data_IF_915846949549
#
_entry.id   IF_915846949549
#
_cell.length_a   1.000
_cell.length_b   1.000
_cell.length_c   1.000
_cell.angle_alpha   90.00
_cell.angle_beta   90.00
_cell.angle_gamma   90.00
#
_symmetry.space_group_name_H-M   'P 1'
#
loop_
_entity.id
_entity.type
_entity.pdbx_description
1 polymer ?
#
# COMPACT_ATOMS: atom_id res chain seq x y z
N UNK A 1 5.70 -5.18 -10.05
CA UNK A 1 5.16 -4.41 -8.95
C UNK A 1 3.76 -4.87 -8.49
N UNK A 2 3.84 -5.11 -6.46
CA UNK A 2 2.81 -5.44 -6.20
C UNK A 2 1.68 -4.80 -6.56
N UNK A 3 2.19 -3.40 -6.94
CA UNK A 3 0.97 -2.15 -7.50
C UNK A 3 -0.06 -2.72 -8.89
N UNK A 4 0.91 -3.56 -9.45
CA UNK A 4 0.08 -3.93 -10.77
C UNK A 4 -0.79 -5.45 -10.51
N UNK A 5 -0.80 -5.71 -10.06
CA UNK A 5 -1.90 -6.99 -8.63
C UNK A 5 -2.76 -6.61 -7.86
N UNK A 6 -2.77 -5.14 -7.32
CA UNK A 6 -3.88 -4.35 -6.82
C UNK A 6 -5.32 -4.89 -6.98
N UNK A 7 -6.32 -5.24 -6.92
CA UNK A 7 -7.45 -5.22 -7.76
C UNK A 7 -8.04 -3.70 -7.81
N UNK A 8 -8.54 -3.44 -9.35
CA UNK A 8 -8.72 -2.31 -9.34
C UNK A 8 -9.73 -1.18 -8.94
N UNK A 9 -10.60 -1.72 -7.81
CA UNK A 9 -11.18 -1.02 -6.89
C UNK A 9 -10.11 -0.31 -5.82
N UNK A 10 -9.37 -1.43 -5.53
CA UNK A 10 -8.61 -0.68 -4.14
C UNK A 10 -7.95 0.27 -4.57
N UNK A 11 -7.00 0.03 -6.24
CA UNK A 11 -5.77 1.23 -5.66
C UNK A 11 -5.89 2.38 -5.53
N UNK A 12 -7.19 2.83 -5.68
CA UNK A 12 -7.55 4.43 -4.89
C UNK A 12 -7.01 4.21 -3.46
N UNK A 13 -7.81 3.40 -2.91
CA UNK A 13 -7.19 3.32 -1.65
C UNK A 13 -5.90 3.05 -0.87
N UNK A 14 -5.84 2.00 -1.52
CA UNK A 14 -4.01 2.19 -1.60
C UNK A 14 -3.39 3.40 -1.72
N UNK A 15 -3.27 4.09 -2.57
CA UNK A 15 -2.42 4.72 -3.47
C UNK A 15 -3.04 6.07 -1.84
N UNK A 16 -3.87 6.59 -1.41
CA UNK A 16 -4.41 7.40 -0.08
C UNK A 16 -3.71 6.87 1.09
N UNK A 17 -3.88 5.74 1.57
CA UNK A 17 -3.08 5.24 2.42
C UNK A 17 -1.06 4.94 2.83
N UNK A 18 -0.62 4.58 1.46
CA UNK A 18 0.53 5.23 1.22
C UNK A 18 0.75 6.17 1.18
N UNK A 19 0.40 7.92 0.91
CA UNK A 19 0.53 8.96 0.65
C UNK A 19 0.31 9.15 2.02
N UNK A 20 -0.90 8.61 3.00
CA UNK A 20 -1.01 9.27 4.26
C UNK A 20 0.34 8.87 5.54
N UNK A 21 0.83 7.60 4.70
CA UNK A 21 2.16 7.37 5.38
C UNK A 21 3.23 8.01 5.33
N UNK A 22 3.54 8.70 3.97
CA UNK A 22 4.68 9.19 3.93
C UNK A 22 4.39 10.70 4.68
N UNK A 23 2.97 11.05 4.27
CA UNK A 23 2.95 12.83 5.25
C UNK A 23 2.74 12.75 6.09
N UNK A 24 2.45 11.99 7.18
CA UNK A 24 2.22 11.60 8.55
C UNK A 24 3.58 11.51 9.18
N UNK A 25 4.44 10.27 8.69
CA UNK A 25 5.64 9.76 8.84
C UNK A 25 5.11 8.98 9.81
N UNK A 26 3.65 8.14 10.54
CA UNK A 26 3.18 7.26 11.37
C UNK A 26 2.77 6.25 10.54
N UNK A 27 2.67 4.63 10.94
CA UNK A 27 2.43 3.55 10.43
C UNK A 27 0.76 3.51 10.19
N UNK A 28 1.07 3.20 8.98
CA UNK A 28 -0.41 2.94 8.19
C UNK A 28 -0.56 1.50 8.03
N UNK A 29 -1.54 0.99 8.54
CA UNK A 29 -2.52 -0.62 8.74
C UNK A 29 -3.91 -0.65 7.74
N UNK A 30 -3.72 -1.58 6.57
CA UNK A 30 -4.55 -1.25 5.94
C UNK A 30 -4.76 -2.82 5.52
N UNK A 31 -5.73 -2.88 4.61
CA UNK A 31 -6.04 -4.30 4.00
C UNK A 31 -6.50 -3.98 2.11
N UNK A 32 -6.27 -4.49 1.55
CA UNK A 32 -6.56 -4.50 0.64
C UNK A 32 -6.57 -6.02 -0.72
N UNK A 33 -7.11 -6.18 -1.70
CA UNK A 33 -7.03 -6.90 -2.53
C UNK A 33 -6.49 -7.20 -3.66
N UNK A 34 -5.42 -8.25 -4.26
CA UNK A 34 -5.22 -8.80 -5.36
C UNK A 34 -5.40 -9.68 -5.89
N UNK A 35 -5.17 -9.65 -7.22
CA UNK A 35 -5.97 -10.88 -8.40
C UNK A 35 -4.90 -11.19 -8.75
N UNK A 36 -4.59 -12.55 -8.55
CA UNK A 36 -3.50 -13.43 -8.78
C UNK A 36 -3.40 -13.41 -10.35
N UNK A 37 -2.26 -14.19 -11.44
CA UNK A 37 -2.47 -14.56 -12.92
C UNK A 37 -3.58 -15.79 -13.18
N UNK A 38 -4.21 -16.60 -12.04
CA UNK A 38 -4.86 -17.34 -12.48
C UNK A 38 -6.74 -17.12 -11.63
N UNK A 39 -6.53 -15.60 -11.73
CA UNK A 39 -7.71 -14.60 -11.82
C UNK A 39 -8.28 -14.57 -10.33
N UNK A 40 -7.87 -15.65 -9.24
CA UNK A 40 -8.21 -15.91 -7.60
C UNK A 40 -7.58 -14.60 -6.96
N UNK A 41 -8.77 -14.04 -5.74
CA UNK A 41 -8.77 -12.81 -5.68
C UNK A 41 -7.86 -13.30 -3.79
N UNK A 42 -6.72 -12.75 -3.36
CA UNK A 42 -6.25 -13.12 -1.79
C UNK A 42 -6.23 -11.59 -1.34
N UNK A 43 -6.72 -11.55 0.36
CA UNK A 43 -6.77 -10.26 1.23
C UNK A 43 -5.34 -10.22 1.68
N UNK A 44 -4.87 -9.23 1.10
CA UNK A 44 -3.39 -8.86 1.78
C UNK A 44 -3.76 -7.80 2.90
N UNK A 45 -2.87 -8.04 3.86
CA UNK A 45 -2.57 -6.96 5.06
C UNK A 45 -1.23 -6.13 5.26
N UNK A 46 -1.86 -5.19 4.80
CA UNK A 46 0.00 -4.23 5.07
C UNK A 46 0.17 -3.11 5.74
N UNK A 47 1.18 -3.07 6.12
CA UNK A 47 1.91 -2.42 7.11
C UNK A 47 2.56 -1.27 6.51
N UNK A 48 2.60 -0.42 6.68
CA UNK A 48 4.05 0.94 6.45
C UNK A 48 4.47 1.79 7.29
N UNK A 49 6.01 1.44 7.33
CA UNK A 49 6.18 2.83 8.11
C UNK A 49 7.35 3.62 7.37
N UNK A 50 7.20 4.76 7.12
CA UNK A 50 7.63 5.85 6.55
C UNK A 50 8.80 5.95 6.81
N UNK A 51 9.99 5.99 6.89
CA UNK A 51 11.69 6.23 7.57
C UNK A 51 11.70 7.52 6.64
N UNK A 52 11.84 8.41 7.51
CA UNK A 52 12.27 9.81 6.70
C UNK A 52 13.67 10.03 7.56
N UNK A 53 14.74 9.58 6.26
CA UNK A 53 16.23 10.00 6.44
C UNK A 53 16.14 11.46 6.69
N UNK A 54 16.81 11.50 7.95
CA UNK A 54 17.54 13.16 8.17
C UNK A 54 18.90 13.19 7.29
N UNK A 55 19.32 12.54 6.51
CA UNK A 55 20.45 12.67 6.00
C UNK A 55 19.61 13.01 4.29
N UNK A 56 19.03 13.79 3.88
CA UNK A 56 19.50 14.56 2.64
C UNK A 56 20.10 15.66 2.77
N UNK A 57 21.21 16.08 3.10
CA UNK A 57 22.18 17.48 3.22
C UNK A 57 23.32 17.52 2.47
#
# INVERSE_FOLDING_TARGET
SIEATIHPDDRAHNNVKVQEALESGQPVDFQFRIVRPDGAIRHIEQHIIAEHDARGA
#
